data_IF_656067856070
#
_entry.id   IF_656067856070
#
_cell.length_a   1.000
_cell.length_b   1.000
_cell.length_c   1.000
_cell.angle_alpha   90.00
_cell.angle_beta   90.00
_cell.angle_gamma   90.00
#
_symmetry.space_group_name_H-M   'P 1'
#
loop_
_entity.id
_entity.type
_entity.pdbx_description
1 polymer ?
#
# COMPACT_ATOMS: atom_id res chain seq x y z
N UNK A 1 -53.97 13.90 -21.11
CA UNK A 1 -54.42 13.47 -19.52
C UNK A 1 -53.14 12.63 -19.74
N UNK A 2 -51.64 12.87 -19.89
CA UNK A 2 -50.31 12.01 -20.31
C UNK A 2 -49.08 13.71 -20.02
N UNK A 3 -49.80 13.69 -18.13
CA UNK A 3 -48.31 14.45 -17.99
C UNK A 3 -47.78 14.44 -16.65
N UNK A 4 -47.50 13.29 -15.61
CA UNK A 4 -47.94 13.17 -14.18
C UNK A 4 -46.70 11.62 -14.01
N UNK A 5 -46.02 11.06 -15.20
CA UNK A 5 -45.73 9.64 -14.85
C UNK A 5 -43.83 10.33 -14.51
N UNK A 6 -43.48 11.28 -14.70
CA UNK A 6 -42.05 11.58 -14.79
C UNK A 6 -40.71 11.90 -13.58
N UNK A 7 -41.86 12.09 -12.69
CA UNK A 7 -41.07 12.87 -11.39
C UNK A 7 -40.83 11.57 -10.27
N UNK A 8 -41.24 11.17 -10.17
CA UNK A 8 -41.14 9.67 -9.05
C UNK A 8 -39.73 8.65 -9.20
N UNK A 9 -39.11 8.63 -10.21
CA UNK A 9 -38.04 7.87 -10.55
C UNK A 9 -36.70 8.16 -9.85
N UNK A 10 -36.67 9.69 -9.45
CA UNK A 10 -35.80 10.54 -9.42
C UNK A 10 -34.99 10.39 -7.70
N UNK A 11 -36.20 10.45 -7.00
CA UNK A 11 -36.07 10.61 -5.43
C UNK A 11 -35.73 8.89 -4.89
N UNK A 12 -36.15 7.99 -5.62
CA UNK A 12 -36.22 6.54 -4.90
C UNK A 12 -34.51 6.01 -5.40
N UNK A 13 -34.33 6.32 -6.55
CA UNK A 13 -32.70 6.26 -6.94
C UNK A 13 -31.67 6.67 -6.03
N UNK A 14 -32.20 8.10 -5.50
CA UNK A 14 -31.07 8.49 -4.79
C UNK A 14 -31.21 8.22 -3.29
N UNK A 15 -32.13 7.71 -3.01
CA UNK A 15 -32.06 7.41 -1.46
C UNK A 15 -31.78 5.82 -1.53
N UNK A 16 -31.91 5.20 -2.46
CA UNK A 16 -31.02 3.73 -2.70
C UNK A 16 -29.82 3.85 -2.92
N UNK A 17 -29.29 4.87 -3.38
CA UNK A 17 -27.62 5.08 -3.48
C UNK A 17 -27.03 5.17 -2.01
N UNK A 18 -27.83 6.57 -1.37
CA UNK A 18 -27.47 6.86 -0.05
C UNK A 18 -27.14 5.55 0.66
N UNK A 19 -28.30 4.94 0.72
CA UNK A 19 -28.38 4.25 1.95
C UNK A 19 -26.94 2.79 1.23
N UNK A 20 -26.86 2.90 0.17
CA UNK A 20 -25.88 1.71 -0.07
C UNK A 20 -24.64 2.27 0.14
N UNK A 21 -24.51 3.53 -0.01
CA UNK A 21 -22.85 4.20 0.63
C UNK A 21 -22.86 4.40 1.75
N UNK A 22 -23.68 4.74 2.61
CA UNK A 22 -23.25 4.62 4.20
C UNK A 22 -23.52 3.20 4.83
N UNK A 23 -24.03 1.98 4.28
CA UNK A 23 -23.50 0.69 4.49
C UNK A 23 -22.69 0.26 3.92
N UNK A 24 -22.07 0.55 3.03
CA UNK A 24 -20.22 0.31 2.41
C UNK A 24 -19.12 0.96 3.19
N UNK A 25 -19.58 2.24 3.78
CA UNK A 25 -18.37 2.94 4.49
C UNK A 25 -18.64 2.61 5.96
N UNK A 26 -19.84 1.84 6.38
CA UNK A 26 -19.89 1.14 7.55
C UNK A 26 -19.26 0.02 7.62
N UNK A 27 -19.05 -1.25 6.74
CA UNK A 27 -18.45 -2.20 6.31
C UNK A 27 -16.90 -2.02 6.56
N UNK A 28 -16.52 -1.04 5.62
CA UNK A 28 -15.16 -0.58 5.17
C UNK A 28 -14.30 -0.09 6.98
N UNK A 29 -15.09 0.54 8.02
CA UNK A 29 -14.67 0.79 8.93
C UNK A 29 -14.68 -0.12 10.26
N UNK A 30 -15.95 -1.18 10.13
CA UNK A 30 -15.34 -2.59 10.28
C UNK A 30 -14.25 -3.10 9.92
N UNK A 31 -14.51 -3.50 9.03
CA UNK A 31 -12.96 -3.91 8.69
C UNK A 31 -11.64 -3.60 8.67
N UNK A 32 -11.25 -2.17 9.02
CA UNK A 32 -10.10 -1.75 9.37
C UNK A 32 -10.25 -1.67 10.72
N UNK A 33 -10.80 -1.83 11.67
CA UNK A 33 -11.05 -1.91 13.16
C UNK A 33 -10.37 -3.03 13.42
N UNK A 34 -10.97 -4.49 12.70
CA UNK A 34 -10.77 -5.31 12.56
C UNK A 34 -9.01 -6.03 12.93
N UNK A 35 -8.81 -5.54 11.67
CA UNK A 35 -7.65 -5.21 11.12
C UNK A 35 -6.31 -4.53 12.16
N UNK A 36 -6.90 -3.34 12.64
CA UNK A 36 -6.34 -2.72 13.31
C UNK A 36 -6.11 -3.87 14.83
N UNK A 37 -7.00 -4.23 15.37
CA UNK A 37 -7.23 -4.95 16.33
C UNK A 37 -6.06 -6.29 16.74
N UNK A 38 -5.85 -6.92 15.22
CA UNK A 38 -5.17 -7.79 14.90
C UNK A 38 -4.00 -7.72 14.88
N UNK A 39 -3.27 -6.06 14.32
CA UNK A 39 -2.13 -5.77 14.74
C UNK A 39 -1.87 -5.25 16.41
N UNK A 40 -2.83 -4.39 16.86
CA UNK A 40 -2.80 -4.51 18.23
C UNK A 40 -2.35 -5.67 19.01
N UNK A 41 -3.07 -6.61 19.19
CA UNK A 41 -2.56 -7.74 19.25
C UNK A 41 -1.47 -8.31 19.25
N UNK A 42 -1.18 -8.38 18.00
CA UNK A 42 0.53 -8.68 17.48
C UNK A 42 1.77 -7.81 17.95
N UNK A 43 1.22 -6.21 18.27
CA UNK A 43 2.14 -5.54 18.94
C UNK A 43 1.96 -5.63 20.68
N UNK A 44 0.84 -6.25 21.27
CA UNK A 44 1.04 -6.68 22.08
C UNK A 44 1.89 -8.03 22.76
N UNK A 45 1.90 -8.91 21.82
CA UNK A 45 2.56 -9.99 22.09
C UNK A 45 4.40 -9.67 21.84
N UNK A 46 4.40 -8.62 20.34
CA UNK A 46 6.31 -8.68 20.66
C UNK A 46 6.19 -7.63 22.06
N UNK A 47 5.95 -6.68 22.32
CA UNK A 47 5.81 -6.25 23.69
C UNK A 47 6.21 -7.20 24.87
N UNK A 48 5.71 -8.15 24.68
CA UNK A 48 5.71 -9.13 26.07
C UNK A 48 7.40 -10.07 25.53
N UNK A 49 7.89 -10.11 24.49
CA UNK A 49 8.61 -11.14 23.97
C UNK A 49 9.78 -10.07 24.07
N UNK A 50 9.72 -8.94 23.96
CA UNK A 50 10.79 -7.95 24.27
C UNK A 50 10.95 -8.12 25.42
N UNK A 51 10.54 -8.29 26.59
CA UNK A 51 10.45 -8.09 27.61
C UNK A 51 11.93 -9.27 28.57
N UNK A 52 11.05 -10.97 27.43
CA UNK A 52 11.72 -11.70 28.36
C UNK A 52 13.36 -11.97 26.97
N UNK A 53 13.41 -11.82 26.39
CA UNK A 53 14.47 -12.02 25.19
C UNK A 53 15.56 -10.84 25.24
N UNK A 54 15.35 -9.71 25.28
CA UNK A 54 16.41 -8.37 24.86
C UNK A 54 16.96 -8.58 24.11
N UNK A 55 16.30 -9.38 22.77
CA UNK A 55 17.00 -9.54 21.01
C UNK A 55 15.84 -8.60 20.17
N UNK A 56 16.62 -8.53 19.36
CA UNK A 56 15.79 -8.03 17.83
C UNK A 56 15.22 -9.32 17.15
N UNK A 57 13.57 -8.96 17.21
CA UNK A 57 12.49 -9.69 17.04
C UNK A 57 12.94 -10.46 15.71
N UNK A 58 13.68 -9.84 14.88
CA UNK A 58 13.70 -10.55 13.64
C UNK A 58 14.77 -11.94 13.46
N UNK A 59 15.11 -12.64 14.18
CA UNK A 59 16.30 -13.51 14.53
C UNK A 59 15.54 -14.78 15.12
N UNK A 60 15.45 -14.78 16.50
CA UNK A 60 14.87 -15.66 17.11
C UNK A 60 14.04 -16.58 16.87
N UNK A 61 14.42 -18.02 17.13
CA UNK A 61 13.71 -19.12 16.79
C UNK A 61 12.21 -19.45 17.61
N UNK A 62 12.34 -18.54 18.86
CA UNK A 62 11.20 -18.83 19.69
C UNK A 62 10.14 -17.52 19.05
N UNK A 63 10.00 -17.19 18.15
CA UNK A 63 9.63 -16.08 17.85
C UNK A 63 8.83 -16.60 16.08
N UNK A 64 8.65 -17.89 16.09
CA UNK A 64 7.96 -17.68 14.40
C UNK A 64 6.63 -17.90 14.85
N UNK A 65 5.59 -17.58 15.94
CA UNK A 65 4.57 -17.33 15.99
C UNK A 65 4.03 -16.10 15.89
N UNK A 66 4.88 -15.18 16.03
CA UNK A 66 4.87 -13.65 15.55
C UNK A 66 5.10 -13.87 13.83
N UNK A 67 5.41 -14.45 13.99
CA UNK A 67 5.61 -14.25 12.17
C UNK A 67 4.79 -14.94 11.52
N UNK A 68 4.49 -15.94 12.13
CA UNK A 68 3.23 -16.73 11.44
C UNK A 68 1.90 -15.81 11.44
N UNK A 69 1.98 -15.60 12.52
CA UNK A 69 0.73 -14.10 13.10
C UNK A 69 0.55 -13.22 11.96
N UNK A 70 1.62 -12.69 11.95
CA UNK A 70 1.82 -11.39 10.76
C UNK A 70 1.64 -11.70 9.15
N UNK A 71 1.71 -13.21 9.12
CA UNK A 71 1.85 -13.47 7.48
C UNK A 71 0.23 -13.49 7.68
N UNK A 72 -0.62 -14.52 8.78
CA UNK A 72 -1.61 -14.61 8.44
C UNK A 72 -2.64 -13.06 8.73
N UNK A 73 -2.73 -12.48 9.44
CA UNK A 73 -3.19 -11.31 9.45
C UNK A 73 -3.29 -10.76 8.19
N UNK A 74 -1.86 -10.21 7.85
CA UNK A 74 -2.02 -9.84 6.25
C UNK A 74 -3.11 -10.59 5.24
N UNK A 75 -2.86 -12.06 5.30
CA UNK A 75 -3.95 -12.86 4.23
C UNK A 75 -5.04 -12.37 5.07
N UNK A 76 -5.75 -12.54 5.66
CA UNK A 76 -7.20 -12.45 6.39
C UNK A 76 -7.10 -10.71 6.05
N UNK A 77 -6.52 -9.61 6.29
CA UNK A 77 -6.59 -8.43 5.32
C UNK A 77 -6.67 -7.65 4.18
N UNK A 78 -6.20 -9.19 3.72
CA UNK A 78 -6.42 -9.02 2.09
C UNK A 78 -7.83 -10.08 1.48
N UNK A 79 -7.81 -10.50 2.64
CA UNK A 79 -9.29 -11.36 1.75
C UNK A 79 -10.52 -10.39 2.14
N UNK A 80 -10.33 -9.75 3.60
CA UNK A 80 -11.20 -8.82 3.52
C UNK A 80 -11.90 -8.24 2.60
N UNK A 81 -10.11 -6.89 2.20
CA UNK A 81 -10.38 -6.27 1.43
C UNK A 81 -10.94 -6.47 0.16
N UNK A 82 -10.31 -7.97 0.04
CA UNK A 82 -10.72 -8.47 -1.72
C UNK A 82 -12.41 -8.85 -1.83
N UNK A 83 -12.93 -9.65 -0.61
CA UNK A 83 -14.59 -9.60 -0.37
C UNK A 83 -15.42 -8.18 -0.69
N UNK A 84 -14.56 -7.18 0.49
CA UNK A 84 -15.16 -5.73 -0.02
C UNK A 84 -15.47 -5.35 -1.31
N UNK A 85 -14.68 -5.40 -2.37
CA UNK A 85 -14.12 -4.88 -3.50
C UNK A 85 -15.40 -5.76 -4.34
N UNK A 86 -15.20 -7.41 -4.42
CA UNK A 86 -15.89 -8.02 -4.76
C UNK A 86 -17.61 -8.01 -5.06
N UNK A 87 -17.97 -7.42 -3.75
CA UNK A 87 -19.28 -6.87 -3.56
C UNK A 87 -19.72 -5.59 -4.71
N UNK A 88 -18.59 -4.99 -4.56
CA UNK A 88 -19.43 -3.96 -5.31
C UNK A 88 -18.73 -4.35 -7.06
N UNK A 89 -18.03 -4.85 -7.71
CA UNK A 89 -17.34 -5.64 -8.43
C UNK A 89 -18.89 -6.19 -8.96
N UNK A 90 -19.33 -7.18 -8.82
CA UNK A 90 -19.98 -7.51 -9.15
C UNK A 90 -21.43 -7.09 -9.16
N UNK A 91 -21.32 -6.10 -8.74
CA UNK A 91 -22.74 -5.36 -8.83
C UNK A 91 -22.34 -3.95 -9.79
N UNK A 92 -21.10 -3.89 -10.63
CA UNK A 92 -21.07 -2.89 -11.57
C UNK A 92 -20.85 -3.48 -12.69
N UNK A 93 -19.81 -4.57 -12.96
CA UNK A 93 -19.25 -5.74 -13.80
C UNK A 93 -19.53 -7.03 -13.69
N UNK A 94 -20.25 -8.14 -13.85
CA UNK A 94 -20.04 -8.96 -14.01
C UNK A 94 -19.01 -9.89 -14.29
N UNK A 95 -17.68 -10.42 -14.02
CA UNK A 95 -16.53 -10.84 -14.55
C UNK A 95 -15.78 -10.20 -14.62
N UNK A 96 -15.25 -9.54 -13.76
CA UNK A 96 -14.35 -8.83 -13.28
C UNK A 96 -13.38 -9.33 -12.75
N UNK A 97 -12.26 -9.67 -12.99
CA UNK A 97 -11.36 -10.62 -12.42
C UNK A 97 -10.54 -10.23 -10.68
N UNK A 98 -10.12 -10.99 -10.38
CA UNK A 98 -9.67 -10.68 -8.90
C UNK A 98 -9.02 -9.62 -8.87
N UNK A 99 -9.42 -8.72 -7.63
CA UNK A 99 -8.72 -7.26 -7.68
C UNK A 99 -7.55 -7.82 -6.67
N UNK A 100 -6.71 -7.21 -7.09
CA UNK A 100 -5.63 -6.46 -6.91
C UNK A 100 -5.24 -5.68 -5.40
N UNK A 101 -7.09 -5.30 -5.12
CA UNK A 101 -7.44 -4.61 -3.81
C UNK A 101 -7.33 -5.26 -2.69
N UNK A 102 -6.66 -6.26 -2.27
CA UNK A 102 -6.27 -7.51 -1.34
C UNK A 102 -4.83 -6.64 -0.76
N UNK A 103 -3.64 -6.24 -1.68
CA UNK A 103 -1.98 -6.43 -1.72
C UNK A 103 -2.18 -5.06 -0.53
N UNK A 104 -2.68 -4.08 -1.03
CA UNK A 104 -2.16 -3.04 0.10
C UNK A 104 -2.80 -2.90 0.93
N UNK A 105 -4.17 -3.73 1.97
CA UNK A 105 -4.13 -4.03 2.87
C UNK A 105 -3.45 -4.44 3.72
N UNK A 106 -3.27 -6.14 2.92
CA UNK A 106 -2.04 -7.06 3.37
C UNK A 106 -0.78 -6.67 4.03
N UNK A 107 -0.46 -5.47 2.74
CA UNK A 107 1.19 -5.03 2.84
C UNK A 107 1.02 -4.34 3.94
N UNK A 108 -0.18 -3.49 4.18
CA UNK A 108 0.03 -2.45 5.58
C UNK A 108 0.08 -3.01 6.82
N UNK A 109 -1.04 -4.14 7.23
CA UNK A 109 -0.74 -4.91 8.29
C UNK A 109 0.35 -5.73 8.26
N UNK A 110 1.24 -6.31 7.14
CA UNK A 110 2.48 -6.81 7.38
C UNK A 110 3.44 -5.49 7.63
N UNK A 111 3.40 -4.48 7.11
CA UNK A 111 3.99 -3.31 7.39
C UNK A 111 4.54 -2.71 8.76
N UNK A 112 3.37 -2.77 9.39
CA UNK A 112 3.09 -2.70 10.71
C UNK A 112 3.60 -3.73 11.75
N UNK A 113 3.19 -4.86 11.53
CA UNK A 113 3.85 -5.94 12.33
C UNK A 113 5.39 -5.96 12.05
N UNK A 114 6.11 -5.33 10.84
CA UNK A 114 7.44 -5.15 10.88
C UNK A 114 8.11 -4.16 11.88
N UNK A 115 7.35 -3.17 11.26
CA UNK A 115 7.69 -2.20 12.08
C UNK A 115 7.31 -2.04 13.96
N UNK A 116 7.01 -2.57 14.41
CA UNK A 116 6.44 -2.88 15.36
C UNK A 116 7.59 -4.03 16.28
N UNK A 117 8.05 -4.59 14.90
CA UNK A 117 9.28 -5.72 15.30
C UNK A 117 10.84 -5.41 15.37
N UNK A 118 10.63 -3.71 14.61
CA UNK A 118 11.70 -2.91 14.55
C UNK A 118 11.67 -2.40 15.89
N UNK A 119 10.93 -0.99 16.04
CA UNK A 119 10.79 -0.33 17.16
C UNK A 119 10.22 -0.72 18.51
N UNK A 120 10.38 -1.20 19.29
CA UNK A 120 10.12 -1.81 20.57
C UNK A 120 9.59 -0.99 21.61
N UNK A 121 9.08 0.66 20.95
CA UNK A 121 8.94 1.25 21.89
C UNK A 121 7.45 1.84 22.19
N UNK A 122 6.95 1.93 23.19
CA UNK A 122 5.52 2.32 23.39
C UNK A 122 4.67 2.85 22.72
N UNK A 123 5.48 4.13 21.66
CA UNK A 123 4.59 5.21 20.64
C UNK A 123 4.07 4.45 19.49
N UNK A 124 5.05 3.50 19.09
CA UNK A 124 4.89 2.69 18.12
C UNK A 124 4.01 1.76 18.41
N UNK A 125 3.71 0.77 19.26
CA UNK A 125 2.34 0.21 19.85
C UNK A 125 1.59 0.48 19.80
N UNK A 126 1.60 1.59 20.47
CA UNK A 126 0.09 2.70 20.37
C UNK A 126 -0.47 3.06 18.82
N UNK A 127 0.55 3.49 18.32
CA UNK A 127 0.46 4.03 16.97
C UNK A 127 0.30 2.88 16.08
N UNK A 128 0.88 2.39 15.39
CA UNK A 128 0.93 1.37 14.62
C UNK A 128 -0.72 0.72 14.53
N UNK A 129 -1.35 0.58 14.93
CA UNK A 129 -2.91 -0.11 14.69
C UNK A 129 -3.86 0.52 14.44
N UNK A 130 -3.55 2.16 15.12
CA UNK A 130 -4.38 3.14 14.65
C UNK A 130 -3.96 4.11 12.88
N UNK A 131 -2.81 3.65 12.92
CA UNK A 131 -2.27 3.95 11.71
C UNK A 131 -2.99 3.22 10.52
N UNK A 132 -2.71 1.87 11.01
CA UNK A 132 -3.45 0.71 9.56
C UNK A 132 -4.66 0.85 9.41
N UNK A 133 -5.78 1.35 11.01
CA UNK A 133 -7.10 1.68 11.16
C UNK A 133 -7.04 2.67 9.58
N UNK A 134 -6.69 3.99 9.79
CA UNK A 134 -7.08 4.94 8.93
C UNK A 134 -6.49 4.86 7.55
N UNK A 135 -5.23 4.12 7.29
CA UNK A 135 -4.74 3.59 6.18
C UNK A 135 -5.52 2.71 5.55
N UNK A 136 -6.13 1.52 6.00
CA UNK A 136 -6.85 0.78 5.52
C UNK A 136 -8.52 1.51 4.80
N UNK A 137 -9.00 1.72 5.93
CA UNK A 137 -10.24 2.53 5.41
C UNK A 137 -9.88 3.68 4.47
N UNK A 138 -9.36 4.38 4.57
CA UNK A 138 -9.05 5.45 3.55
C UNK A 138 -8.90 4.30 2.29
N UNK A 139 -8.07 3.58 1.74
CA UNK A 139 -7.80 2.96 0.57
C UNK A 139 -9.43 1.98 0.42
N UNK A 140 -10.14 1.68 1.75
CA UNK A 140 -11.42 0.80 0.90
C UNK A 140 -12.14 1.77 0.58
N UNK A 141 -12.39 2.93 1.05
CA UNK A 141 -13.00 4.43 0.88
C UNK A 141 -12.37 4.52 -0.71
N UNK A 142 -11.26 4.45 -0.70
CA UNK A 142 -10.50 5.09 -1.91
C UNK A 142 -11.04 4.37 -3.19
N UNK A 143 -10.37 3.17 -2.66
CA UNK A 143 -11.53 1.97 -3.86
C UNK A 143 -13.09 1.57 -4.18
N UNK A 144 -13.89 1.94 -2.99
CA UNK A 144 -15.00 2.37 -3.36
C UNK A 144 -15.58 3.20 -4.33
N UNK A 145 -14.75 4.67 -4.77
CA UNK A 145 -14.54 5.72 -5.46
C UNK A 145 -14.12 6.07 -6.90
N UNK A 146 -13.33 4.84 -7.02
CA UNK A 146 -12.41 4.42 -8.16
C UNK A 146 -13.31 4.00 -9.29
N UNK A 147 -14.32 3.30 -8.98
CA UNK A 147 -15.14 2.98 -9.98
C UNK A 147 -16.08 3.76 -10.40
N UNK A 148 -16.33 4.90 -10.07
CA UNK A 148 -17.32 5.90 -9.87
C UNK A 148 -16.89 6.54 -11.47
N UNK A 149 -17.87 7.27 -12.17
CA UNK A 149 -17.88 8.00 -13.36
C UNK A 149 -17.15 8.75 -13.36
N UNK A 150 -16.70 9.21 -14.59
CA UNK A 150 -15.18 10.26 -14.65
C UNK A 150 -15.85 11.68 -14.09
N UNK A 151 -15.03 12.31 -12.51
CA UNK A 151 -15.59 13.42 -11.57
C UNK A 151 -14.28 13.41 -10.62
N UNK A 152 -15.02 14.80 -10.34
CA UNK A 152 -14.04 15.16 -8.66
C UNK A 152 -13.62 13.57 -8.03
N UNK A 153 -15.11 13.23 -7.79
CA UNK A 153 -14.56 11.93 -6.23
C UNK A 153 -13.64 11.28 -6.98
N UNK A 154 -13.51 10.61 -8.06
CA UNK A 154 -12.42 9.53 -8.47
C UNK A 154 -10.58 9.70 -8.63
N UNK A 155 -11.20 11.28 -9.04
CA UNK A 155 -9.79 11.96 -9.54
C UNK A 155 -9.48 12.09 -7.40
N UNK A 156 -9.49 12.16 -6.87
CA UNK A 156 -9.59 12.69 -5.32
C UNK A 156 -9.24 11.09 -5.20
N UNK A 157 -10.28 9.97 -5.08
CA UNK A 157 -10.21 8.80 -5.24
C UNK A 157 -8.78 8.30 -5.44
N UNK A 158 -8.11 8.36 -6.59
CA UNK A 158 -6.84 7.91 -7.38
C UNK A 158 -5.86 8.44 -7.10
N UNK A 159 -5.86 9.66 -6.11
CA UNK A 159 -5.03 10.50 -5.55
C UNK A 159 -4.40 9.83 -4.35
N UNK A 160 -5.73 9.79 -3.62
CA UNK A 160 -5.23 9.05 -2.02
C UNK A 160 -4.78 7.48 -2.33
N UNK A 161 -5.39 7.10 -3.49
CA UNK A 161 -5.25 5.58 -3.45
C UNK A 161 -3.24 5.75 -3.48
N UNK A 162 -3.03 6.58 -4.79
CA UNK A 162 -1.70 6.81 -4.90
C UNK A 162 -0.69 7.00 -3.87
N UNK A 163 -1.23 7.98 -3.23
CA UNK A 163 -0.58 8.45 -1.78
C UNK A 163 -0.57 7.30 -0.82
N UNK A 164 -1.12 6.75 -0.60
CA UNK A 164 -1.26 5.70 0.41
C UNK A 164 -0.17 4.78 0.41
N UNK A 165 -0.54 4.59 -1.21
CA UNK A 165 0.55 3.07 -1.77
C UNK A 165 2.20 3.94 -1.42
N UNK A 166 2.44 5.00 -1.83
CA UNK A 166 3.81 6.03 -1.70
C UNK A 166 4.38 6.06 0.08
N UNK A 167 3.66 6.39 0.66
CA UNK A 167 3.63 6.30 1.94
C UNK A 167 3.94 4.54 2.93
N UNK A 168 3.37 3.25 2.13
CA UNK A 168 3.18 2.23 2.81
C UNK A 168 4.93 1.91 2.70
N UNK A 169 4.69 2.17 1.00
CA UNK A 169 6.62 2.17 0.44
C UNK A 169 7.43 2.64 1.15
N UNK A 170 7.46 4.05 1.52
CA UNK A 170 8.50 4.35 2.20
C UNK A 170 8.65 3.74 3.68
N UNK A 171 7.61 3.40 4.04
CA UNK A 171 7.69 2.88 5.32
C UNK A 171 8.52 1.44 5.05
N UNK A 172 8.07 1.07 4.61
CA UNK A 172 8.08 -0.50 4.09
C UNK A 172 9.95 -0.54 3.63
N UNK A 173 10.17 0.02 2.69
CA UNK A 173 11.73 0.56 1.81
C UNK A 173 12.94 1.07 3.40
N UNK A 174 12.13 1.97 4.45
CA UNK A 174 12.74 2.23 5.34
C UNK A 174 12.92 1.33 6.35
N UNK A 175 12.18 0.60 7.02
CA UNK A 175 12.43 -0.79 7.49
C UNK A 175 12.99 -1.65 7.32
N UNK A 176 13.17 -2.35 5.99
CA UNK A 176 14.47 -3.24 5.59
C UNK A 176 15.48 -2.58 5.03
N UNK A 177 15.45 -1.35 5.22
CA UNK A 177 16.99 -0.63 5.46
C UNK A 177 17.58 -0.68 6.31
N UNK A 178 16.38 -0.18 7.35
CA UNK A 178 17.05 -0.01 8.42
C UNK A 178 17.70 -1.63 9.47
N UNK A 179 16.71 -2.56 8.58
CA UNK A 179 17.15 -3.83 9.57
C UNK A 179 18.46 -4.53 8.96
N UNK A 180 18.99 -3.74 8.24
CA UNK A 180 20.61 -4.31 7.73
C UNK A 180 20.76 -6.00 7.58
N UNK A 181 19.86 -6.29 6.88
CA UNK A 181 19.87 -7.69 6.69
C UNK A 181 20.69 -7.87 5.59
N UNK A 182 21.08 -9.65 5.26
CA UNK A 182 21.97 -9.72 3.93
C UNK A 182 21.12 -8.96 2.73
N UNK A 183 22.25 -8.39 2.13
CA UNK A 183 22.17 -7.48 1.16
C UNK A 183 21.27 -8.07 -0.32
N UNK A 184 21.50 -9.48 -0.23
CA UNK A 184 20.58 -10.57 -1.28
C UNK A 184 18.84 -10.79 -0.77
N UNK A 185 19.22 -10.79 0.31
CA UNK A 185 17.80 -11.00 1.11
C UNK A 185 17.05 -9.58 0.98
N UNK A 186 17.18 -8.19 1.56
CA UNK A 186 16.97 -7.40 1.67
C UNK A 186 16.26 -6.88 -0.35
N UNK A 187 17.22 -7.13 -1.14
CA UNK A 187 16.97 -6.86 -2.51
C UNK A 187 16.07 -7.93 -3.18
N UNK A 188 15.56 -9.26 -2.58
CA UNK A 188 14.45 -9.74 -3.38
C UNK A 188 13.76 -9.67 -1.93
N UNK A 189 13.60 -9.17 -0.95
CA UNK A 189 12.33 -8.77 -0.58
C UNK A 189 11.65 -7.25 -0.97
N UNK A 190 12.57 -6.86 -1.33
CA UNK A 190 12.08 -5.49 -1.71
C UNK A 190 11.83 -5.37 -3.32
N UNK A 191 12.24 -6.43 -4.58
CA UNK A 191 11.76 -6.21 -5.18
C UNK A 191 10.53 -7.40 -5.16
N UNK A 192 9.81 -7.99 -4.44
CA UNK A 192 9.01 -8.86 -4.26
C UNK A 192 8.16 -7.49 -3.59
N UNK A 193 7.99 -6.86 -2.78
CA UNK A 193 7.44 -5.86 -2.52
C UNK A 193 6.50 -4.79 -3.58
N UNK A 194 8.04 -4.55 -4.12
CA UNK A 194 7.56 -3.41 -5.45
C UNK A 194 6.77 -3.82 -6.00
N UNK A 195 7.22 -5.18 -6.91
CA UNK A 195 6.69 -5.94 -7.29
C UNK A 195 4.75 -5.73 -7.17
N UNK A 196 4.10 -6.14 -5.78
CA UNK A 196 2.96 -5.99 -5.14
C UNK A 196 2.65 -4.31 -5.27
N UNK A 197 3.51 -3.74 -5.27
CA UNK A 197 2.95 -2.05 -4.82
C UNK A 197 2.63 -1.70 -6.04
N UNK A 198 3.86 -1.81 -7.13
CA UNK A 198 3.25 -1.59 -8.73
C UNK A 198 2.27 -2.13 -9.18
N UNK A 199 1.75 -3.11 -9.07
CA UNK A 199 0.84 -4.07 -9.37
C UNK A 199 -0.28 -3.36 -8.53
N UNK A 200 -0.62 -3.11 -7.61
CA UNK A 200 -1.71 -2.36 -6.88
C UNK A 200 -1.91 -0.95 -7.48
N UNK A 201 -0.69 0.02 -8.16
CA UNK A 201 -1.01 1.01 -8.43
C UNK A 201 -1.67 0.99 -9.50
N UNK A 202 -1.11 -0.03 -10.91
CA UNK A 202 -1.42 0.05 -12.09
C UNK A 202 -3.01 -0.96 -12.24
N UNK A 203 -3.49 -1.36 -11.15
CA UNK A 203 -5.18 -1.35 -11.14
C UNK A 203 -6.07 -0.47 -10.90
N UNK A 204 -5.33 0.64 -10.52
CA UNK A 204 -5.99 1.86 -10.57
C UNK A 204 -6.09 2.44 -11.58
N UNK A 205 -5.62 2.00 -12.90
CA UNK A 205 -5.54 1.99 -14.21
C UNK A 205 -6.48 1.03 -15.30
N UNK A 206 -6.89 -0.28 -14.62
CA UNK A 206 -7.81 -0.70 -15.09
C UNK A 206 -7.12 -1.67 -16.40
N UNK A 207 -6.06 -2.10 -16.29
CA UNK A 207 -5.23 -2.88 -16.88
C UNK A 207 -5.27 -4.26 -16.58
N UNK A 208 -4.85 -5.37 -17.65
CA UNK A 208 -5.34 -6.36 -17.08
C UNK A 208 -4.00 -7.39 -16.62
N UNK A 209 -4.19 -7.71 -15.70
CA UNK A 209 -3.40 -9.06 -14.97
C UNK A 209 -2.23 -8.83 -15.34
N UNK A 210 -2.03 -9.48 -16.42
CA UNK A 210 -0.38 -10.09 -17.59
C UNK A 210 0.49 -8.50 -16.72
N UNK A 211 -0.23 -7.28 -18.00
CA UNK A 211 0.54 -6.19 -17.96
C UNK A 211 1.06 -5.86 -16.53
N UNK A 212 0.26 -5.70 -15.83
CA UNK A 212 0.78 -5.66 -14.08
C UNK A 212 1.38 -6.08 -13.44
N UNK A 213 1.88 -7.63 -14.04
CA UNK A 213 2.65 -8.47 -13.56
C UNK A 213 3.91 -7.98 -14.08
N UNK A 214 4.09 -7.90 -15.70
CA UNK A 214 5.27 -7.58 -16.28
C UNK A 214 5.79 -6.13 -15.62
N UNK A 215 5.14 -5.26 -15.55
CA UNK A 215 5.77 -4.18 -15.12
C UNK A 215 5.54 -4.09 -13.47
N UNK A 216 5.23 -4.96 -12.73
CA UNK A 216 5.49 -5.27 -11.18
C UNK A 216 7.09 -5.64 -11.32
N UNK A 217 7.17 -6.72 -11.73
CA UNK A 217 8.68 -7.55 -12.25
C UNK A 217 9.31 -6.63 -12.85
N UNK A 218 9.68 -5.97 -13.42
CA UNK A 218 10.32 -5.08 -14.17
C UNK A 218 10.60 -3.99 -13.08
N UNK A 219 9.66 -3.13 -12.22
CA UNK A 219 10.54 -2.17 -11.24
C UNK A 219 10.45 -3.11 -10.30
N UNK A 220 9.96 -4.13 -9.52
CA UNK A 220 10.41 -5.09 -8.89
C UNK A 220 12.10 -5.11 -8.52
N UNK A 221 12.13 -5.98 -9.76
CA UNK A 221 13.84 -6.30 -10.01
C UNK A 221 14.28 -4.94 -10.47
N UNK A 222 14.59 -3.61 -10.61
CA UNK A 222 15.21 -2.57 -10.80
C UNK A 222 15.26 -2.02 -9.26
N UNK A 223 14.45 -2.17 -8.69
CA UNK A 223 14.46 -1.46 -7.05
C UNK A 223 15.12 -2.44 -6.51
N UNK A 224 15.41 -3.84 -6.88
CA UNK A 224 15.89 -5.02 -6.07
C UNK A 224 17.56 -4.76 -6.52
N UNK A 225 17.78 -4.35 -7.70
CA UNK A 225 18.81 -3.85 -7.99
C UNK A 225 19.57 -2.72 -7.24
N UNK A 226 18.82 -1.74 -7.31
CA UNK A 226 18.79 -0.25 -6.36
C UNK A 226 19.23 -0.40 -5.45
N UNK A 227 18.33 -1.46 -4.35
CA UNK A 227 18.41 -1.97 -2.85
C UNK A 227 20.18 -2.86 -2.77
N UNK A 228 20.08 -3.30 -3.83
CA UNK A 228 21.62 -3.87 -3.78
C UNK A 228 22.87 -3.52 -3.49
N UNK A 229 22.61 -2.23 -4.38
CA UNK A 229 23.46 -1.44 -4.52
C UNK A 229 23.86 -0.47 -3.38
N UNK A 230 22.55 0.03 -2.89
CA UNK A 230 22.59 0.97 -2.04
C UNK A 230 22.92 0.52 -0.34
N UNK A 231 23.25 -0.79 -0.39
CA UNK A 231 23.57 -1.65 0.97
C UNK A 231 25.32 -1.55 1.18
N UNK A 232 25.78 -1.06 -0.15
CA UNK A 232 27.15 -1.20 0.44
C UNK A 232 27.56 0.82 0.32
N UNK A 233 26.43 1.54 0.31
CA UNK A 233 26.53 2.80 0.55
C UNK A 233 26.08 2.67 2.48
N UNK A 234 27.22 4.01 2.67
CA UNK A 234 26.68 3.96 4.47
C UNK A 234 25.54 5.03 4.68
N UNK A 235 24.72 4.61 4.49
CA UNK A 235 23.57 5.65 4.55
C UNK A 235 22.98 5.13 5.98
N UNK A 236 22.35 6.36 6.48
CA UNK A 236 21.62 6.54 7.59
C UNK A 236 20.13 5.19 7.16
N UNK A 237 19.16 4.74 7.88
CA UNK A 237 18.01 3.73 7.61
C UNK A 237 16.77 4.44 7.09
N UNK A 238 16.76 6.00 7.83
CA UNK A 238 15.77 6.37 7.14
C UNK A 238 15.90 7.51 5.80
N UNK A 239 17.17 7.97 5.50
CA UNK A 239 17.50 7.98 4.25
C UNK A 239 17.81 7.16 3.08
N UNK A 240 18.30 6.09 3.81
CA UNK A 240 18.42 5.14 2.52
C UNK A 240 16.75 4.81 1.71
N UNK A 241 15.92 4.54 2.74
CA UNK A 241 14.59 4.61 2.77
C UNK A 241 14.08 5.69 1.69
N UNK A 242 14.43 6.76 2.17
CA UNK A 242 14.24 8.17 1.36
C UNK A 242 14.52 7.63 -0.58
N UNK A 243 15.92 7.43 -0.54
CA UNK A 243 16.49 7.46 -1.70
C UNK A 243 15.81 6.18 -1.94
N UNK A 244 15.18 4.96 -1.64
CA UNK A 244 14.83 3.88 -2.54
C UNK A 244 13.32 4.58 -2.51
N UNK A 245 12.52 5.02 -2.21
CA UNK A 245 11.60 5.81 -2.33
C UNK A 245 11.45 6.64 -3.59
N UNK A 246 12.06 7.50 -3.99
CA UNK A 246 12.54 8.31 -5.06
C UNK A 246 12.84 7.05 -5.93
N UNK A 247 13.31 6.15 -6.45
CA UNK A 247 13.60 5.47 -6.92
C UNK A 247 12.25 4.91 -7.18
N UNK A 248 11.58 4.21 -6.52
CA UNK A 248 10.00 4.05 -6.36
C UNK A 248 9.25 5.04 -7.10
N UNK A 249 9.08 5.93 -6.73
CA UNK A 249 8.30 6.94 -7.83
C UNK A 249 8.97 7.00 -9.09
N UNK A 250 10.10 7.62 -9.31
CA UNK A 250 10.44 7.47 -11.24
C UNK A 250 10.10 6.68 -11.86
N UNK A 251 10.63 5.30 -10.73
CA UNK A 251 10.36 4.03 -11.41
C UNK A 251 8.18 3.80 -11.93
N UNK A 252 7.52 3.84 -10.89
CA UNK A 252 6.36 4.07 -10.94
C UNK A 252 5.75 5.03 -11.91
N UNK A 253 6.34 6.05 -11.86
CA UNK A 253 5.77 7.45 -12.63
C UNK A 253 6.95 6.90 -14.21
N UNK A 254 7.52 6.88 -14.28
CA UNK A 254 7.64 6.26 -15.75
C UNK A 254 6.86 4.81 -16.19
N UNK A 255 6.65 3.92 -15.57
CA UNK A 255 5.82 2.92 -15.88
C UNK A 255 4.30 3.03 -16.12
N UNK A 256 3.70 4.25 -15.36
CA UNK A 256 2.49 4.73 -15.31
C UNK A 256 2.14 5.63 -16.81
N UNK A 257 3.46 6.64 -17.06
CA UNK A 257 3.43 7.00 -18.21
C UNK A 257 3.27 6.17 -19.54
N UNK A 258 3.80 5.41 -19.34
CA UNK A 258 4.34 4.14 -20.39
C UNK A 258 2.62 3.18 -20.80
N UNK A 259 2.35 3.25 -19.86
CA UNK A 259 1.08 2.37 -20.27
C UNK A 259 -0.29 3.32 -20.15
N UNK A 260 -0.14 4.84 -19.93
CA UNK A 260 -1.36 5.14 -20.49
C UNK A 260 -1.39 5.94 -21.54
N UNK A 261 -0.15 6.37 -22.22
CA UNK A 261 -0.21 7.08 -23.19
C UNK A 261 1.14 7.04 -23.97
N UNK A 262 1.66 6.07 -24.06
CA UNK A 262 3.66 5.57 -23.78
C UNK A 262 3.90 6.37 -23.88
N UNK A 263 5.24 6.14 -23.41
CA UNK A 263 6.70 7.18 -23.01
C UNK A 263 7.08 8.16 -23.47
N UNK A 264 6.67 9.53 -23.32
CA UNK A 264 7.17 10.77 -24.42
C UNK A 264 8.52 11.11 -23.50
N UNK A 265 9.32 11.94 -24.12
CA UNK A 265 10.55 12.56 -23.31
C UNK A 265 10.13 13.74 -22.76
N UNK A 266 8.84 14.23 -22.43
CA UNK A 266 8.67 15.06 -21.48
C UNK A 266 8.37 14.25 -20.04
N UNK A 267 7.56 13.32 -19.94
CA UNK A 267 7.45 12.19 -18.90
C UNK A 267 8.39 11.91 -18.13
N UNK A 268 9.89 11.43 -18.88
CA UNK A 268 11.19 11.28 -19.00
C UNK A 268 12.05 12.21 -18.26
N UNK A 269 11.55 13.34 -18.47
CA UNK A 269 12.00 14.62 -18.25
C UNK A 269 11.38 14.71 -16.68
N UNK A 270 10.18 15.45 -16.61
CA UNK A 270 9.81 15.60 -15.44
C UNK A 270 9.39 14.96 -14.74
N UNK A 271 9.76 13.70 -14.59
CA UNK A 271 9.71 12.18 -13.49
C UNK A 271 11.61 12.38 -13.31
N UNK A 272 12.32 12.69 -13.97
CA UNK A 272 13.67 12.46 -13.69
C UNK A 272 14.37 13.69 -13.23
N UNK A 273 13.74 15.15 -13.50
CA UNK A 273 14.12 16.32 -12.74
C UNK A 273 13.64 16.14 -11.48
N UNK A 274 12.38 15.76 -10.90
CA UNK A 274 11.26 15.69 -9.99
C UNK A 274 12.47 14.66 -9.00
N UNK A 275 12.49 13.51 -9.82
CA UNK A 275 13.68 12.81 -8.84
C UNK A 275 14.84 13.24 -8.30
N UNK A 276 15.35 13.68 -9.35
CA UNK A 276 16.95 14.46 -8.70
C UNK A 276 16.51 15.33 -7.73
N UNK A 277 15.64 16.43 -8.24
CA UNK A 277 15.59 17.34 -6.86
C UNK A 277 15.49 16.79 -5.94
N UNK A 278 14.20 15.85 -5.32
CA UNK A 278 13.98 15.42 -4.66
C UNK A 278 15.38 14.62 -3.86
N UNK A 279 16.28 13.63 -4.43
CA UNK A 279 17.80 13.02 -4.62
C UNK A 279 18.67 14.38 -4.15
N UNK A 280 18.71 15.44 -4.51
CA UNK A 280 19.53 16.26 -3.77
C UNK A 280 19.08 17.41 -2.80
N UNK A 281 17.83 17.01 -2.47
CA UNK A 281 17.52 17.52 -1.11
C UNK A 281 18.10 16.95 0.26
N UNK A 282 18.21 15.08 -0.33
CA UNK A 282 18.00 14.15 0.67
C UNK A 282 19.43 14.14 0.39
N UNK A 283 20.60 14.71 -0.15
CA UNK A 283 22.07 14.60 -0.41
C UNK A 283 22.40 15.62 0.91
N UNK A 284 21.58 16.84 0.59
CA UNK A 284 22.12 17.92 1.76
C UNK A 284 21.98 17.25 3.33
N UNK A 285 21.55 16.05 3.52
CA UNK A 285 21.01 16.01 4.79
C UNK A 285 22.01 14.72 5.08
N UNK A 286 22.93 14.43 4.44
CA UNK A 286 23.77 13.00 4.27
C UNK A 286 25.03 13.38 4.81
N UNK A 287 25.34 14.68 4.87
CA UNK A 287 26.42 15.71 5.35
C UNK A 287 26.61 16.08 6.50
N UNK A 288 25.18 16.37 7.11
CA UNK A 288 24.64 16.76 8.85
C UNK A 288 25.29 15.98 9.73
#
# INVERSE_FOLDING_TARGET
>A
MMAEQGANGGSGGRALRLSAGVTAYGIAALLSATIALGVAGLAFQASRLTVTTGTILLFAHEQWAFWVGSVALAAVAGALAARFARQRAVAVSPGATLPTTALLPAVAAFGAALLVSIYHNTAVIAIAPAAVAIVVLAELIARYHLDDEAGRVRRVARTTHILLTHGIAFLLLAAIYISKVRSLLSASVVALLICLLLMQIADGERFPLERRLIYGLVGGVILGEVTWALNYWPLTGWTGGAVLLIAFYLVAGLILAQVRDGLRRRDVLEYGLSAAAMFALVALTIGK
#
